data_IF_378220229303
#
_entry.id   IF_378220229303
#
_cell.length_a   1.000
_cell.length_b   1.000
_cell.length_c   1.000
_cell.angle_alpha   90.00
_cell.angle_beta   90.00
_cell.angle_gamma   90.00
#
_symmetry.space_group_name_H-M   'P 1'
#
loop_
_entity.id
_entity.type
_entity.pdbx_description
1 polymer ?
#
# COMPACT_ATOMS: atom_id res chain seq x y z
N UNK A 1 -27.02 55.11 8.13
CA UNK A 1 -27.68 53.86 8.14
C UNK A 1 -26.47 52.60 8.59
N UNK A 2 -26.43 52.29 9.60
CA UNK A 2 -25.83 50.98 10.46
C UNK A 2 -27.04 49.73 9.78
N UNK A 3 -26.63 48.71 8.80
CA UNK A 3 -27.06 47.39 9.16
C UNK A 3 -26.28 46.76 9.71
N UNK A 4 -27.22 46.76 11.13
CA UNK A 4 -27.41 45.45 12.43
C UNK A 4 -27.69 44.17 11.82
N UNK A 5 -26.80 43.36 11.52
CA UNK A 5 -26.34 41.77 11.07
C UNK A 5 -26.20 41.10 12.43
N UNK A 6 -27.99 40.29 12.25
CA UNK A 6 -28.42 40.02 13.54
C UNK A 6 -27.52 38.40 13.72
N UNK A 7 -26.51 38.32 14.46
CA UNK A 7 -25.68 36.80 14.53
C UNK A 7 -26.65 36.11 15.09
N UNK A 8 -26.94 34.99 14.33
CA UNK A 8 -28.41 33.73 14.09
C UNK A 8 -27.45 33.23 15.56
N UNK A 9 -28.20 33.40 17.03
CA UNK A 9 -27.19 32.65 17.72
C UNK A 9 -27.49 31.37 17.65
N UNK A 10 -26.92 30.04 17.21
CA UNK A 10 -27.51 28.73 17.05
C UNK A 10 -28.08 28.09 18.22
N UNK A 11 -28.96 27.49 18.05
CA UNK A 11 -29.43 26.74 19.64
C UNK A 11 -28.97 25.53 19.86
N UNK A 12 -28.73 25.32 21.06
CA UNK A 12 -27.34 23.64 21.59
C UNK A 12 -27.98 22.67 20.68
N UNK A 13 -29.17 22.32 20.25
CA UNK A 13 -30.23 21.71 19.46
C UNK A 13 -29.56 21.33 17.91
N UNK A 14 -29.46 22.38 17.73
CA UNK A 14 -28.52 22.53 16.35
C UNK A 14 -27.07 22.62 16.20
N UNK A 15 -26.41 22.58 17.18
CA UNK A 15 -25.06 22.14 17.24
C UNK A 15 -25.15 20.81 17.21
N UNK A 16 -25.77 20.08 18.37
CA UNK A 16 -25.56 19.03 18.56
C UNK A 16 -26.24 18.04 17.37
N UNK A 17 -27.43 18.33 16.81
CA UNK A 17 -27.63 17.94 15.12
C UNK A 17 -26.33 17.82 14.50
N UNK A 18 -25.64 18.82 14.18
CA UNK A 18 -24.49 18.66 12.99
C UNK A 18 -22.93 17.91 13.87
N UNK A 19 -23.15 18.08 15.02
CA UNK A 19 -22.14 17.01 15.41
C UNK A 19 -22.37 15.57 15.22
N UNK A 20 -23.72 15.16 15.43
CA UNK A 20 -24.15 13.78 14.89
C UNK A 20 -24.33 13.38 13.76
N UNK A 21 -24.55 14.68 12.63
CA UNK A 21 -24.87 14.26 11.01
C UNK A 21 -23.33 14.21 10.70
N UNK A 22 -22.25 15.32 11.19
CA UNK A 22 -20.91 14.80 10.94
C UNK A 22 -20.07 13.62 11.82
N UNK A 23 -20.18 13.50 12.49
CA UNK A 23 -20.02 12.45 13.66
C UNK A 23 -20.06 11.29 12.51
N UNK A 24 -21.29 10.87 11.74
CA UNK A 24 -21.86 10.07 10.83
C UNK A 24 -21.22 9.99 9.54
N UNK A 25 -20.68 10.84 8.92
CA UNK A 25 -20.00 11.00 7.49
C UNK A 25 -18.54 10.71 7.82
N UNK A 26 -17.66 11.37 9.07
CA UNK A 26 -16.49 10.91 8.96
C UNK A 26 -16.63 9.19 9.10
N UNK A 27 -17.44 8.51 9.93
CA UNK A 27 -17.64 6.99 10.05
C UNK A 27 -17.56 6.14 8.95
N UNK A 28 -18.32 6.39 7.75
CA UNK A 28 -18.18 6.23 6.44
C UNK A 28 -17.27 6.59 5.17
N UNK A 29 -17.04 7.81 5.78
CA UNK A 29 -15.73 8.11 4.29
C UNK A 29 -14.48 8.04 4.87
N UNK A 30 -13.79 7.75 5.82
CA UNK A 30 -12.72 7.48 6.79
C UNK A 30 -12.08 6.42 6.17
N UNK A 31 -12.63 4.97 6.81
CA UNK A 31 -12.06 4.04 5.76
C UNK A 31 -12.04 3.89 4.67
N UNK A 32 -12.77 4.32 3.51
CA UNK A 32 -12.71 4.35 2.10
C UNK A 32 -11.78 4.92 1.91
N UNK A 33 -11.21 6.07 2.34
CA UNK A 33 -9.80 6.98 2.03
C UNK A 33 -8.73 6.48 2.19
N UNK A 34 -8.70 5.45 3.77
CA UNK A 34 -7.57 4.63 3.95
C UNK A 34 -7.35 3.44 3.30
N UNK A 35 -8.18 2.74 2.96
CA UNK A 35 -8.30 1.52 2.08
C UNK A 35 -7.49 2.12 0.70
N UNK A 36 -8.14 3.36 -0.02
CA UNK A 36 -7.83 3.58 -1.55
C UNK A 36 -6.28 4.31 -1.52
N UNK A 37 -6.22 4.88 -0.03
CA UNK A 37 -4.63 5.15 -0.04
C UNK A 37 -3.17 3.90 -0.02
N UNK A 38 -3.96 2.81 0.66
CA UNK A 38 -2.78 1.62 0.82
C UNK A 38 -3.04 1.22 -0.65
N UNK A 39 -4.32 1.24 -1.52
CA UNK A 39 -3.94 0.24 -2.61
C UNK A 39 -3.24 1.37 -3.59
N UNK A 40 -3.50 2.53 -3.20
CA UNK A 40 -2.48 3.78 -4.12
C UNK A 40 -0.78 3.01 -3.84
N UNK A 41 -0.45 2.68 -2.76
CA UNK A 41 0.55 2.63 -2.47
C UNK A 41 1.09 1.40 -2.74
N UNK A 42 -0.03 0.52 -3.05
CA UNK A 42 0.52 -0.55 -3.64
C UNK A 42 1.13 -0.52 -4.83
N UNK A 43 0.00 0.42 -6.06
CA UNK A 43 0.56 0.63 -7.21
C UNK A 43 1.34 0.99 -7.28
N UNK A 44 1.97 1.82 -6.59
CA UNK A 44 3.12 2.82 -6.67
C UNK A 44 4.48 2.14 -6.07
N UNK A 45 4.56 1.50 -5.54
CA UNK A 45 5.98 0.87 -4.87
C UNK A 45 5.93 -0.67 -5.28
N UNK A 46 4.75 -1.46 -5.37
CA UNK A 46 4.95 -2.94 -5.55
C UNK A 46 5.35 -3.72 -7.21
N UNK A 47 3.80 -3.10 -7.77
CA UNK A 47 3.66 -3.52 -8.68
C UNK A 47 5.24 -3.03 -9.48
N UNK A 48 5.51 -1.53 -10.03
CA UNK A 48 6.89 -1.64 -10.54
C UNK A 48 8.07 -1.82 -10.26
N UNK A 49 8.30 -1.81 -8.75
CA UNK A 49 9.58 -2.68 -8.24
C UNK A 49 9.47 -3.94 -8.39
N UNK A 50 8.11 -4.90 -8.46
CA UNK A 50 8.02 -6.35 -8.84
C UNK A 50 8.56 -6.57 -10.47
N UNK A 51 8.26 -5.61 -11.67
CA UNK A 51 8.13 -5.72 -12.73
C UNK A 51 10.13 -5.44 -13.01
N UNK A 52 10.41 -4.90 -12.15
CA UNK A 52 12.26 -4.47 -12.22
C UNK A 52 12.94 -5.61 -11.34
N UNK A 53 12.56 -6.26 -10.27
CA UNK A 53 12.87 -7.41 -9.67
C UNK A 53 13.11 -8.19 -10.93
N UNK A 54 11.90 -8.77 -11.33
CA UNK A 54 11.59 -9.85 -12.58
C UNK A 54 12.83 -9.69 -13.58
N UNK A 55 12.60 -8.39 -14.38
CA UNK A 55 13.29 -7.85 -15.56
C UNK A 55 15.16 -7.91 -14.65
N UNK A 56 15.53 -7.67 -13.70
CA UNK A 56 17.31 -7.67 -12.97
C UNK A 56 16.96 -9.06 -13.09
N UNK A 57 16.53 -10.33 -12.34
CA UNK A 57 16.21 -11.58 -12.48
C UNK A 57 16.60 -12.09 -13.41
N UNK A 58 16.11 -11.48 -14.84
CA UNK A 58 16.13 -12.50 -15.59
C UNK A 58 17.43 -12.33 -16.71
N UNK A 59 17.35 -10.68 -16.68
CA UNK A 59 19.27 -10.60 -16.85
C UNK A 59 20.18 -11.27 -16.53
N UNK A 60 20.18 -11.32 -14.97
CA UNK A 60 21.08 -12.01 -14.26
C UNK A 60 21.31 -13.57 -14.56
N UNK A 61 20.18 -14.02 -14.97
CA UNK A 61 20.47 -15.69 -15.68
C UNK A 61 21.16 -15.42 -17.03
N UNK A 62 20.27 -14.47 -17.76
CA UNK A 62 21.35 -14.60 -18.95
C UNK A 62 23.05 -14.40 -19.12
N UNK A 63 23.06 -13.53 -17.76
CA UNK A 63 24.66 -13.45 -17.66
C UNK A 63 25.15 -14.72 -16.97
N UNK A 64 24.45 -15.18 -15.89
CA UNK A 64 25.21 -16.01 -15.17
C UNK A 64 24.65 -17.71 -15.47
N UNK A 65 23.67 -17.84 -16.00
CA UNK A 65 23.00 -19.52 -16.13
C UNK A 65 22.26 -19.84 -15.10
N UNK A 66 21.93 -18.70 -14.07
CA UNK A 66 20.41 -19.39 -13.26
C UNK A 66 20.26 -18.25 -12.86
N UNK A 67 18.85 -18.65 -11.51
CA UNK A 67 18.67 -17.00 -11.60
C UNK A 67 18.84 -16.90 -10.36
N UNK A 68 18.61 -15.27 -9.59
CA UNK A 68 19.13 -14.96 -8.60
C UNK A 68 18.39 -15.95 -7.39
N UNK A 69 18.39 -16.23 -6.32
CA UNK A 69 17.87 -16.67 -5.19
C UNK A 69 17.91 -15.91 -3.77
N UNK A 70 18.30 -14.47 -4.22
CA UNK A 70 18.33 -13.37 -3.18
C UNK A 70 18.43 -12.07 -3.82
N UNK A 71 17.94 -10.91 -3.40
CA UNK A 71 17.49 -9.89 -3.96
C UNK A 71 18.98 -8.86 -3.69
N UNK A 72 20.07 -9.15 -2.92
CA UNK A 72 20.97 -8.50 -2.84
C UNK A 72 22.18 -9.11 -3.58
N UNK A 73 22.03 -9.97 -5.00
CA UNK A 73 22.42 -10.73 -6.27
C UNK A 73 22.36 -9.83 -7.48
N UNK A 74 21.02 -9.51 -7.75
CA UNK A 74 20.20 -7.97 -8.46
C UNK A 74 21.40 -6.31 -8.20
N UNK A 75 21.29 -6.10 -9.39
CA UNK A 75 21.84 -4.39 -9.17
C UNK A 75 21.58 -3.59 -8.80
N UNK A 76 20.35 -3.23 -8.07
CA UNK A 76 19.20 -2.23 -7.82
C UNK A 76 19.25 -2.17 -6.56
N UNK A 77 19.98 -1.95 -5.71
CA UNK A 77 20.06 -1.42 -4.67
C UNK A 77 19.16 0.16 -4.37
N UNK A 78 19.34 1.15 -5.78
CA UNK A 78 19.05 2.63 -5.43
C UNK A 78 17.26 2.34 -5.47
N UNK A 79 17.16 1.25 -6.21
CA UNK A 79 15.17 1.27 -6.31
C UNK A 79 14.73 1.13 -4.98
N UNK A 80 15.40 -0.21 -4.29
CA UNK A 80 15.21 -0.85 -3.18
C UNK A 80 14.97 0.68 -2.11
N UNK A 81 16.27 1.34 -2.36
CA UNK A 81 16.57 2.58 -1.19
C UNK A 81 15.23 3.76 -1.27
N UNK A 82 14.48 3.77 -2.28
CA UNK A 82 13.48 4.46 -2.27
C UNK A 82 12.23 4.21 -2.15
N UNK A 83 11.68 2.55 -1.66
CA UNK A 83 10.63 2.49 -1.23
C UNK A 83 10.26 3.22 0.41
N UNK A 84 9.39 3.40 0.66
CA UNK A 84 9.03 3.88 2.00
C UNK A 84 7.98 2.89 3.14
N UNK A 85 7.25 2.09 2.15
CA UNK A 85 6.50 1.61 3.10
C UNK A 85 6.25 -0.33 2.78
N UNK A 86 7.07 -0.59 1.71
CA UNK A 86 7.55 -2.00 1.47
C UNK A 86 9.02 -2.38 1.83
N UNK A 87 9.32 -3.14 2.21
CA UNK A 87 10.91 -3.67 2.04
C UNK A 87 10.79 -5.08 0.94
N UNK A 88 11.66 -5.36 0.26
CA UNK A 88 11.55 -6.89 -0.98
C UNK A 88 12.45 -7.52 -0.75
N UNK A 89 11.97 -9.11 -0.67
CA UNK A 89 12.55 -10.19 -0.77
C UNK A 89 12.49 -10.77 -2.41
N UNK A 90 13.74 -11.74 -2.68
CA UNK A 90 13.54 -12.73 -3.70
C UNK A 90 14.01 -13.76 -3.28
N UNK A 91 12.96 -15.03 -3.82
CA UNK A 91 13.56 -16.56 -3.73
C UNK A 91 13.32 -16.86 -4.92
N UNK A 92 14.29 -18.43 -5.30
CA UNK A 92 14.30 -19.20 -6.21
C UNK A 92 12.71 -19.45 -6.94
N UNK A 93 11.78 -18.57 -6.37
CA UNK A 93 10.50 -18.81 -7.12
C UNK A 93 9.26 -17.98 -6.97
N UNK A 94 9.81 -16.95 -6.13
CA UNK A 94 8.60 -15.56 -5.68
C UNK A 94 9.45 -14.17 -5.46
N UNK A 95 8.92 -13.22 -5.83
CA UNK A 95 8.96 -11.89 -5.28
C UNK A 95 8.23 -11.62 -3.75
N UNK A 96 8.82 -11.06 -3.03
CA UNK A 96 8.01 -10.78 -1.95
C UNK A 96 7.66 -9.00 -1.56
N UNK A 97 6.52 -8.27 -1.38
CA UNK A 97 6.94 -6.72 -0.92
C UNK A 97 6.46 -6.80 0.76
N UNK A 98 7.10 -7.00 1.64
CA UNK A 98 6.97 -7.09 2.98
C UNK A 98 6.49 -5.69 3.80
N UNK A 99 5.36 -5.27 4.55
CA UNK A 99 4.94 -3.89 4.71
C UNK A 99 5.57 -3.99 6.17
N UNK A 100 6.13 -2.87 6.39
CA UNK A 100 6.75 -1.86 6.83
C UNK A 100 5.71 -0.69 8.17
N UNK A 101 6.56 -0.18 8.83
CA UNK A 101 5.47 0.50 10.52
C UNK A 101 4.73 1.72 9.46
N UNK A 102 5.64 2.44 8.66
CA UNK A 102 5.13 3.72 7.43
C UNK A 102 3.52 3.20 6.77
N UNK A 103 3.63 1.70 6.70
CA UNK A 103 2.17 1.28 5.47
C UNK A 103 1.11 1.39 6.48
N UNK A 104 1.25 0.95 7.75
CA UNK A 104 0.35 1.19 9.29
C UNK A 104 0.57 -0.07 10.08
N UNK A 105 1.17 -1.02 9.74
CA UNK A 105 1.41 -2.28 10.14
C UNK A 105 2.63 -3.08 9.54
N UNK A 106 3.30 -3.37 10.37
CA UNK A 106 4.14 -4.42 9.85
C UNK A 106 4.05 -5.99 9.10
N UNK A 107 4.54 -6.44 8.54
CA UNK A 107 4.51 -8.21 8.47
C UNK A 107 3.88 -8.53 7.73
N UNK A 108 2.71 -7.96 6.69
CA UNK A 108 2.10 -8.26 5.37
C UNK A 108 2.50 -8.37 4.44
N UNK A 109 2.58 -9.46 3.64
CA UNK A 109 3.25 -9.60 2.45
C UNK A 109 2.31 -9.70 1.30
N UNK A 110 2.90 -9.33 0.37
CA UNK A 110 2.52 -9.83 -1.22
C UNK A 110 3.52 -10.12 -1.98
N UNK A 111 3.22 -11.96 -2.00
CA UNK A 111 3.90 -13.02 -2.72
C UNK A 111 3.31 -12.84 -4.05
N UNK A 112 4.72 -12.74 -4.85
CA UNK A 112 4.53 -13.12 -6.75
C UNK A 112 4.94 -14.67 -6.97
N UNK A 113 4.22 -15.54 -7.02
CA UNK A 113 5.07 -16.45 -7.94
C UNK A 113 4.96 -16.58 -9.29
N UNK A 114 6.26 -16.32 -9.97
CA UNK A 114 6.66 -16.01 -11.30
C UNK A 114 6.64 -17.41 -12.10
N UNK A 115 7.07 -18.28 -11.09
CA UNK A 115 6.60 -19.81 -12.24
C UNK A 115 5.37 -20.11 -12.50
N UNK A 116 4.59 -19.99 -11.57
CA UNK A 116 2.80 -20.15 -11.80
C UNK A 116 1.74 -19.38 -11.89
N UNK A 117 2.53 -17.65 -12.44
CA UNK A 117 2.06 -16.61 -12.15
C UNK A 117 1.03 -16.03 -11.45
N UNK A 118 0.67 -16.42 -10.44
CA UNK A 118 0.23 -16.33 -8.93
C UNK A 118 0.54 -14.73 -7.92
N UNK A 119 -0.64 -14.41 -7.80
CA UNK A 119 -1.00 -13.37 -6.62
C UNK A 119 -1.30 -14.07 -5.18
N UNK A 120 -0.97 -13.46 -4.48
CA UNK A 120 -1.09 -14.37 -2.97
C UNK A 120 -1.04 -12.92 -1.72
N UNK A 121 -1.63 -12.96 -0.91
CA UNK A 121 -1.35 -12.42 0.50
C UNK A 121 -1.44 -13.01 1.71
N UNK A 122 0.10 -12.91 2.08
CA UNK A 122 0.24 -13.69 3.66
C UNK A 122 0.70 -12.81 4.55
N UNK A 123 0.54 -13.22 6.07
CA UNK A 123 1.09 -12.76 6.95
C UNK A 123 -0.09 -12.22 7.73
N UNK A 124 -0.22 -10.72 8.21
CA UNK A 124 -0.96 -10.12 9.16
C UNK A 124 -2.51 -9.54 8.09
N UNK A 125 -3.33 -10.50 8.83
CA UNK A 125 -4.81 -10.47 7.82
C UNK A 125 -5.43 -9.20 8.31
N UNK A 126 -6.12 -8.40 7.16
CA UNK A 126 -6.56 -7.14 7.35
C UNK A 126 -6.07 -6.04 7.09
N UNK A 127 -4.81 -6.32 6.63
CA UNK A 127 -3.82 -5.13 6.17
C UNK A 127 -3.62 -4.79 4.89
N UNK A 128 -3.69 -6.06 4.21
CA UNK A 128 -3.99 -6.50 2.67
C UNK A 128 -4.91 -6.73 2.61
N UNK A 129 -6.12 -6.45 1.53
CA UNK A 129 -6.89 -7.40 0.96
C UNK A 129 -6.31 -8.00 -0.24
N UNK A 130 -6.59 -9.48 -0.92
CA UNK A 130 -6.26 -9.90 -2.08
C UNK A 130 -7.08 -9.33 -3.18
N UNK A 131 -8.68 -8.71 -2.89
CA UNK A 131 -8.95 -7.93 -3.75
C UNK A 131 -8.43 -6.66 -4.67
N UNK A 132 -7.15 -6.51 -3.43
CA UNK A 132 -6.80 -5.10 -4.30
C UNK A 132 -5.61 -5.09 -5.04
N UNK A 133 -5.20 -7.05 -5.21
CA UNK A 133 -4.38 -7.68 -6.23
C UNK A 133 -5.05 -7.77 -7.81
N UNK A 134 -3.74 -7.77 -8.54
CA UNK A 134 -4.25 -7.76 -10.12
C UNK A 134 -5.03 -9.12 -10.19
#
# INVERSE_FOLDING_TARGET
>A
MAQENPAKKATLIEVLMVILIVGIIVILIFPAIGEKRKKDRINEEVYPTFQVILQENEKFNDEQGYYAFDISMLNIPEILEEKQYFEFALTDSTVEAITNNKFGRAGAKIVYNFINDEWSVEGTEGIIEESWLP
#
